data_IF_329703078620
#
_entry.id   IF_329703078620
#
_cell.length_a   1.000
_cell.length_b   1.000
_cell.length_c   1.000
_cell.angle_alpha   90.00
_cell.angle_beta   90.00
_cell.angle_gamma   90.00
#
_symmetry.space_group_name_H-M   'P 1'
#
loop_
_entity.id
_entity.type
_entity.pdbx_description
1 polymer ?
#
# COMPACT_ATOMS: atom_id res chain seq x y z
N UNK A 1 -4.25 -12.43 18.36
CA UNK A 1 -5.34 -13.30 17.57
C UNK A 1 -5.15 -13.08 16.34
N UNK A 2 -4.99 -13.99 15.57
CA UNK A 2 -4.93 -13.95 14.27
C UNK A 2 -6.02 -13.21 13.33
N UNK A 3 -6.20 -12.64 12.81
CA UNK A 3 -7.24 -11.96 11.44
C UNK A 3 -7.41 -13.10 10.50
N UNK A 4 -8.59 -13.45 9.93
CA UNK A 4 -8.62 -14.35 8.73
C UNK A 4 -8.10 -13.54 7.70
N UNK A 5 -7.40 -14.40 6.86
CA UNK A 5 -6.41 -13.86 5.90
C UNK A 5 -7.19 -13.36 4.88
N UNK A 6 -8.57 -13.69 4.60
CA UNK A 6 -10.10 -13.16 3.86
C UNK A 6 -11.33 -13.11 4.20
N UNK A 7 -11.99 -12.31 3.77
CA UNK A 7 -13.48 -11.87 4.31
C UNK A 7 -14.05 -12.02 3.23
N UNK A 8 -15.24 -12.71 3.22
CA UNK A 8 -16.41 -12.52 2.48
C UNK A 8 -17.11 -11.57 2.28
N UNK A 9 -17.28 -10.60 1.06
CA UNK A 9 -17.62 -9.23 1.44
C UNK A 9 -19.07 -9.66 0.05
N UNK A 10 -20.11 -8.85 0.63
CA UNK A 10 -21.82 -8.75 -0.39
C UNK A 10 -21.13 -7.87 -1.42
N UNK A 11 -22.09 -7.54 -2.57
CA UNK A 11 -22.02 -7.26 -3.55
C UNK A 11 -22.08 -5.68 -3.13
N UNK A 12 -22.33 -5.00 -1.98
CA UNK A 12 -23.06 -3.75 -1.68
C UNK A 12 -21.64 -3.03 -1.14
N UNK A 13 -20.91 -3.84 -0.39
CA UNK A 13 -19.56 -3.64 0.44
C UNK A 13 -18.18 -2.73 -0.04
N UNK A 14 -18.39 -3.05 -1.32
CA UNK A 14 -16.80 -2.35 -2.14
C UNK A 14 -17.72 -0.88 -2.60
N UNK A 15 -18.62 -0.60 -2.46
CA UNK A 15 -19.41 0.77 -2.44
C UNK A 15 -19.45 1.63 -1.30
N UNK A 16 -19.19 1.05 -0.07
CA UNK A 16 -19.20 1.80 0.87
C UNK A 16 -17.71 2.48 1.86
N UNK A 17 -18.45 3.47 2.03
CA UNK A 17 -16.94 4.09 2.83
C UNK A 17 -17.12 4.81 4.29
N UNK A 18 -15.88 4.58 4.41
CA UNK A 18 -15.83 5.01 6.29
C UNK A 18 -14.82 5.79 6.37
N UNK A 19 -15.24 7.10 8.04
CA UNK A 19 -14.72 7.97 8.72
C UNK A 19 -13.61 7.44 9.66
N UNK A 20 -13.59 6.15 9.98
CA UNK A 20 -13.30 5.19 10.77
C UNK A 20 -12.62 4.02 10.40
N UNK A 21 -12.16 3.09 10.63
CA UNK A 21 -11.19 2.35 11.00
C UNK A 21 -12.23 1.08 10.96
N UNK A 22 -12.78 0.23 9.98
CA UNK A 22 -13.53 -1.05 10.63
C UNK A 22 -12.84 -2.05 10.26
N UNK A 23 -11.71 -2.29 9.53
CA UNK A 23 -11.42 -3.75 8.80
C UNK A 23 -9.28 -3.34 9.43
N UNK A 24 -8.70 -4.18 9.22
CA UNK A 24 -7.41 -3.98 9.38
C UNK A 24 -6.92 -3.32 8.12
N UNK A 25 -5.94 -2.76 8.13
CA UNK A 25 -5.34 -1.91 7.00
C UNK A 25 -4.69 -3.20 5.85
N UNK A 26 -5.03 -3.35 5.11
CA UNK A 26 -5.03 -3.97 3.69
C UNK A 26 -5.53 -5.43 3.58
N UNK A 27 -7.14 -5.76 4.33
CA UNK A 27 -7.76 -6.77 4.36
C UNK A 27 -7.80 -6.84 3.52
N UNK A 28 -7.92 -8.74 2.75
CA UNK A 28 -8.75 -9.07 1.89
C UNK A 28 -10.13 -9.23 1.70
N UNK A 29 -10.93 -8.56 0.87
CA UNK A 29 -12.72 -9.18 1.08
C UNK A 29 -12.52 -9.87 -0.70
N UNK A 30 -13.06 -10.90 -0.87
CA UNK A 30 -14.12 -11.31 -1.98
C UNK A 30 -15.06 -11.35 -1.93
N UNK A 31 -15.74 -10.86 -2.97
CA UNK A 31 -16.90 -11.24 -3.48
C UNK A 31 -17.55 -12.35 -4.01
N UNK A 32 -18.60 -12.64 -3.98
CA UNK A 32 -19.23 -13.82 -5.03
C UNK A 32 -19.27 -14.04 -6.15
N UNK A 33 -18.72 -13.00 -7.20
CA UNK A 33 -18.03 -13.05 -8.49
C UNK A 33 -16.77 -13.85 -8.63
N UNK A 34 -15.90 -13.47 -7.27
CA UNK A 34 -14.28 -13.91 -7.59
C UNK A 34 -13.74 -12.60 -7.24
N UNK A 35 -14.41 -11.75 -7.29
CA UNK A 35 -13.52 -10.38 -7.24
C UNK A 35 -12.95 -10.26 -5.91
N UNK A 36 -11.47 -9.23 -6.00
CA UNK A 36 -10.93 -9.17 -5.02
C UNK A 36 -10.50 -7.85 -4.32
N UNK A 37 -10.94 -7.42 -3.37
CA UNK A 37 -10.63 -5.87 -2.44
C UNK A 37 -9.68 -6.00 -1.83
N UNK A 38 -9.05 -4.61 -1.84
CA UNK A 38 -8.17 -4.56 -0.33
C UNK A 38 -8.58 -3.43 0.47
N UNK A 39 -8.96 -3.45 1.74
CA UNK A 39 -9.49 -2.41 2.80
C UNK A 39 -8.22 -1.43 2.86
N UNK A 40 -8.19 0.05 2.07
CA UNK A 40 -7.59 1.18 1.94
C UNK A 40 -7.76 2.40 2.92
N UNK A 41 -6.96 2.79 3.36
CA UNK A 41 -6.60 4.56 3.57
C UNK A 41 -6.65 5.50 2.31
N UNK A 42 -7.38 6.32 2.06
CA UNK A 42 -7.27 7.32 1.14
C UNK A 42 -6.71 8.30 1.70
N UNK A 43 -5.36 9.18 0.84
CA UNK A 43 -4.49 9.83 2.03
C UNK A 43 -5.15 11.27 1.69
N UNK A 44 -4.14 12.36 1.94
CA UNK A 44 -4.70 13.62 2.34
C UNK A 44 -5.79 14.07 0.90
N UNK A 45 -6.20 13.94 0.40
CA UNK A 45 -6.65 14.47 -1.21
C UNK A 45 -8.07 13.26 -1.37
N UNK A 46 -8.89 14.18 -1.51
CA UNK A 46 -10.31 13.48 -2.01
C UNK A 46 -9.93 12.21 -3.42
N UNK A 47 -10.36 11.08 -2.96
CA UNK A 47 -10.14 10.30 -4.18
C UNK A 47 -11.11 10.36 -5.13
N UNK A 48 -11.00 9.75 -6.45
CA UNK A 48 -11.23 9.61 -7.40
C UNK A 48 -12.01 8.29 -8.06
N UNK A 49 -13.15 7.69 -8.22
CA UNK A 49 -13.50 6.73 -8.66
C UNK A 49 -12.95 6.14 -10.64
N UNK A 50 -12.66 5.03 -9.98
CA UNK A 50 -12.26 3.94 -11.37
C UNK A 50 -10.99 4.78 -11.54
N UNK A 51 -10.17 4.97 -10.92
CA UNK A 51 -8.68 5.24 -11.18
C UNK A 51 -7.63 4.79 -10.86
N UNK A 52 -6.77 4.08 -10.95
CA UNK A 52 -5.64 3.75 -10.29
C UNK A 52 -5.18 4.20 -8.95
N UNK A 53 -4.88 3.24 -8.34
CA UNK A 53 -4.22 3.74 -6.54
C UNK A 53 -3.09 3.22 -6.75
N UNK A 54 -1.74 3.48 -5.89
CA UNK A 54 -0.56 2.84 -5.58
C UNK A 54 -0.76 3.68 -3.83
N UNK A 55 0.70 2.67 -3.70
CA UNK A 55 0.70 2.89 -1.92
C UNK A 55 1.20 4.49 -2.09
N UNK A 56 1.06 4.82 -1.05
CA UNK A 56 2.13 6.41 -1.01
C UNK A 56 3.41 5.88 -0.78
N UNK A 57 4.05 6.84 -1.10
CA UNK A 57 5.55 7.10 -1.47
C UNK A 57 6.35 6.59 0.15
N UNK A 58 7.40 5.62 -0.32
CA UNK A 58 8.00 5.14 1.08
C UNK A 58 9.20 5.74 1.20
N UNK A 59 9.93 6.68 -0.01
CA UNK A 59 10.73 6.89 -0.16
C UNK A 59 11.12 8.38 0.68
N UNK A 60 10.58 8.48 1.62
CA UNK A 60 10.61 9.90 2.72
C UNK A 60 11.87 9.86 3.24
N UNK A 61 13.05 10.39 2.84
CA UNK A 61 14.42 10.40 3.29
C UNK A 61 14.70 9.79 4.80
N UNK A 62 14.50 9.96 5.64
CA UNK A 62 14.22 10.15 6.99
C UNK A 62 13.49 8.82 7.57
N UNK A 63 12.94 7.83 6.84
CA UNK A 63 12.12 6.61 7.35
C UNK A 63 13.11 5.28 6.91
N UNK A 64 14.63 5.21 5.95
CA UNK A 64 15.39 4.71 5.63
C UNK A 64 16.46 4.40 6.29
N UNK A 65 17.14 3.19 6.77
CA UNK A 65 18.28 3.31 7.46
C UNK A 65 18.49 3.82 8.63
N UNK A 66 17.49 3.99 9.62
CA UNK A 66 17.38 4.50 10.66
C UNK A 66 18.11 3.87 11.77
N UNK A 67 18.71 4.44 12.49
CA UNK A 67 19.68 3.75 14.00
C UNK A 67 18.17 3.46 15.35
N UNK A 68 18.81 2.05 15.76
CA UNK A 68 17.27 1.34 16.56
C UNK A 68 18.16 2.34 18.27
N UNK A 69 17.15 2.84 18.71
CA UNK A 69 17.00 4.04 19.82
C UNK A 69 17.03 2.84 21.25
N UNK A 70 16.81 1.13 21.01
CA UNK A 70 16.89 0.95 22.17
C UNK A 70 17.94 -0.69 21.46
N UNK A 71 18.73 -1.49 22.03
CA UNK A 71 18.63 -2.64 21.54
C UNK A 71 18.13 -3.70 21.28
N UNK A 72 17.82 -4.52 20.24
CA UNK A 72 16.72 -5.14 19.98
C UNK A 72 17.22 -6.86 20.63
N UNK A 73 16.20 -6.74 21.96
CA UNK A 73 16.41 -8.48 22.41
C UNK A 73 15.68 -9.59 22.25
N UNK A 74 16.18 -10.55 22.21
CA UNK A 74 14.92 -12.17 21.31
C UNK A 74 13.85 -12.09 22.00
N UNK A 75 12.87 -12.05 21.54
CA UNK A 75 11.36 -11.85 22.67
C UNK A 75 11.00 -10.33 22.82
N UNK A 76 11.41 -9.53 22.07
CA UNK A 76 10.74 -8.05 22.21
C UNK A 76 9.43 -8.08 21.32
N UNK A 77 8.75 -7.16 22.06
CA UNK A 77 7.49 -7.19 21.01
C UNK A 77 7.29 -5.88 20.49
N UNK A 78 8.48 -4.94 20.85
CA UNK A 78 8.17 -3.53 20.64
C UNK A 78 9.56 -3.16 19.45
N UNK A 79 9.72 -2.17 18.71
CA UNK A 79 11.14 -1.85 18.34
C UNK A 79 10.64 -0.67 18.15
N UNK A 80 12.01 0.32 18.45
CA UNK A 80 12.27 2.15 18.86
C UNK A 80 13.56 2.28 17.83
N UNK A 81 12.68 3.13 17.11
CA UNK A 81 14.10 3.75 16.08
C UNK A 81 13.68 5.18 16.18
N UNK A 82 14.92 5.97 15.92
CA UNK A 82 14.83 7.50 15.39
C UNK A 82 14.34 8.01 13.92
N UNK A 83 13.38 8.77 13.97
CA UNK A 83 12.81 9.32 12.57
C UNK A 83 13.40 10.17 11.66
N UNK A 84 14.65 10.47 11.90
CA UNK A 84 15.23 11.14 11.59
C UNK A 84 15.10 12.90 11.11
N UNK A 85 14.05 13.41 12.09
CA UNK A 85 13.34 14.41 12.14
C UNK A 85 12.56 14.40 10.99
N UNK A 86 11.56 13.54 10.71
CA UNK A 86 10.47 13.34 9.69
C UNK A 86 9.55 12.46 10.76
N UNK A 87 8.80 12.98 11.87
CA UNK A 87 7.82 11.95 12.45
C UNK A 87 6.54 11.55 11.84
N UNK A 88 6.34 9.99 12.40
CA UNK A 88 5.26 9.41 11.88
C UNK A 88 3.98 10.34 12.38
N UNK A 89 2.44 9.92 11.99
CA UNK A 89 1.68 10.27 13.09
C UNK A 89 1.63 9.16 13.71
N UNK A 90 0.27 9.30 14.77
CA UNK A 90 0.05 8.06 15.55
C UNK A 90 -0.96 6.91 14.73
N UNK A 91 -0.46 5.96 14.52
CA UNK A 91 -0.85 4.62 13.93
C UNK A 91 -0.66 4.80 12.67
N UNK A 92 0.33 5.83 11.70
CA UNK A 92 0.72 5.80 10.42
C UNK A 92 1.73 4.87 9.91
N UNK A 93 1.82 3.91 10.89
CA UNK A 93 2.85 2.40 10.54
C UNK A 93 1.69 1.03 10.53
N UNK A 94 0.66 1.69 10.94
CA UNK A 94 -0.20 -0.06 11.57
C UNK A 94 -0.28 -0.72 10.09
N UNK A 95 -0.17 -2.33 9.71
CA UNK A 95 -0.25 -2.61 9.27
C UNK A 95 1.16 -2.34 7.76
N UNK A 96 2.01 -1.92 8.14
CA UNK A 96 3.22 -1.64 7.69
C UNK A 96 4.43 -2.46 7.96
N UNK A 97 5.43 -2.64 7.79
CA UNK A 97 6.47 -3.19 8.29
C UNK A 97 7.69 -2.53 8.45
N UNK A 98 8.64 -2.98 9.46
CA UNK A 98 10.31 -2.83 9.47
C UNK A 98 10.99 -3.51 9.34
N UNK A 99 11.84 -3.20 8.04
CA UNK A 99 12.91 -3.99 7.38
C UNK A 99 14.18 -4.35 8.60
N UNK A 100 14.85 -4.72 8.81
CA UNK A 100 15.88 -4.10 9.87
C UNK A 100 17.09 -5.02 9.36
N UNK A 101 17.74 -3.77 8.84
CA UNK A 101 18.88 -3.99 7.56
C UNK A 101 20.12 -3.87 8.37
N UNK A 102 20.68 -5.34 8.60
CA UNK A 102 22.37 -5.75 9.31
C UNK A 102 22.42 -6.92 8.66
N UNK A 103 24.26 -7.34 8.73
CA UNK A 103 24.70 -8.11 8.33
C UNK A 103 24.29 -9.38 9.91
N UNK A 104 24.43 -8.82 10.61
CA UNK A 104 24.02 -10.13 11.87
C UNK A 104 22.18 -10.26 11.41
N UNK A 105 21.29 -9.27 11.62
CA UNK A 105 20.26 -9.68 11.48
C UNK A 105 19.21 -10.23 10.16
N UNK A 106 20.00 -10.37 9.10
CA UNK A 106 20.44 -10.88 7.60
C UNK A 106 19.08 -10.69 7.12
N UNK A 107 18.26 -9.20 7.48
CA UNK A 107 16.63 -8.95 6.67
C UNK A 107 15.89 -9.19 7.16
N UNK A 108 15.46 -9.44 8.43
CA UNK A 108 14.00 -9.73 8.91
C UNK A 108 13.17 -9.18 8.40
N UNK A 109 12.24 -8.86 8.46
CA UNK A 109 11.25 -8.46 8.44
C UNK A 109 9.95 -8.59 9.54
N UNK A 110 9.68 -7.33 10.32
CA UNK A 110 9.03 -7.35 11.21
C UNK A 110 7.23 -6.33 10.64
N UNK A 111 5.94 -7.05 11.45
CA UNK A 111 4.24 -6.73 10.54
C UNK A 111 4.46 -5.71 12.01
N UNK A 112 4.60 -4.35 11.68
CA UNK A 112 3.84 -3.48 12.41
C UNK A 112 2.18 -3.57 13.27
N UNK A 113 2.12 -3.52 14.18
CA UNK A 113 0.43 -3.63 14.67
C UNK A 113 0.25 -1.85 14.97
N UNK A 114 0.94 -0.84 15.47
CA UNK A 114 0.81 0.40 15.88
C UNK A 114 1.90 0.68 16.03
N UNK A 115 1.89 2.34 16.35
CA UNK A 115 3.63 3.22 16.38
C UNK A 115 3.06 4.44 17.04
N UNK A 116 3.68 4.96 18.10
CA UNK A 116 3.62 6.04 18.92
C UNK A 116 4.59 6.84 18.55
N UNK A 117 4.64 7.66 18.73
CA UNK A 117 5.53 9.23 18.79
C UNK A 117 5.77 9.82 19.80
N UNK A 118 6.69 9.84 20.23
CA UNK A 118 7.43 10.36 21.52
C UNK A 118 7.58 12.04 21.45
N UNK A 119 8.12 12.73 22.25
CA UNK A 119 8.77 14.36 21.93
C UNK A 119 10.28 14.40 21.30
N UNK A 120 10.72 13.32 21.36
CA UNK A 120 12.00 13.23 20.67
C UNK A 120 12.34 12.47 19.63
N UNK A 121 11.54 13.19 18.65
CA UNK A 121 12.38 12.39 17.49
C UNK A 121 12.04 10.73 17.06
N UNK A 122 11.62 10.03 18.12
CA UNK A 122 11.99 8.57 18.23
C UNK A 122 10.34 7.73 17.84
N UNK A 123 10.50 6.74 17.32
CA UNK A 123 8.89 6.19 17.21
C UNK A 123 9.12 4.84 17.69
N UNK A 124 8.52 4.77 17.94
CA UNK A 124 8.03 2.95 19.05
C UNK A 124 6.87 2.53 18.33
N UNK A 125 7.21 1.05 17.85
CA UNK A 125 6.19 0.35 16.63
C UNK A 125 6.21 -0.80 17.86
N UNK A 126 5.00 -1.53 17.86
CA UNK A 126 4.46 -2.24 18.75
C UNK A 126 4.47 -3.67 17.49
N UNK A 127 4.66 -4.15 17.39
CA UNK A 127 5.14 -6.01 16.66
C UNK A 127 3.54 -6.42 16.74
N UNK A 128 3.21 -7.19 15.61
CA UNK A 128 1.88 -7.96 15.36
C UNK A 128 1.82 -8.98 16.61
N UNK A 129 0.51 -9.28 17.08
CA UNK A 129 0.21 -10.37 17.88
C UNK A 129 1.16 -12.27 17.71
N UNK A 130 2.18 -11.92 18.77
CA UNK A 130 2.85 -13.19 18.35
C UNK A 130 4.09 -13.18 17.18
N UNK A 131 4.13 -12.31 16.67
CA UNK A 131 5.50 -11.63 16.38
C UNK A 131 6.57 -10.88 17.20
N UNK A 132 7.70 -11.87 17.81
CA UNK A 132 8.60 -11.34 18.57
C UNK A 132 10.13 -10.96 17.51
N UNK A 133 10.95 -9.68 18.17
CA UNK A 133 12.51 -10.27 17.91
C UNK A 133 12.22 -11.16 17.69
N UNK A 134 13.30 -12.09 16.98
CA UNK A 134 14.18 -13.46 16.82
C UNK A 134 15.87 -13.33 16.68
N UNK A 135 16.03 -12.07 17.00
CA UNK A 135 17.84 -11.81 16.75
C UNK A 135 17.97 -10.78 17.22
N UNK A 136 18.83 -10.77 18.39
CA UNK A 136 19.36 -9.90 19.12
C UNK A 136 20.35 -8.67 18.33
N UNK A 137 20.22 -7.75 18.29
CA UNK A 137 20.98 -6.40 17.70
C UNK A 137 21.15 -5.45 18.34
N UNK A 138 22.43 -4.92 18.51
CA UNK A 138 22.84 -3.73 19.15
C UNK A 138 22.55 -2.83 18.72
N UNK A 139 22.59 -1.39 19.24
CA UNK A 139 22.83 -0.17 19.05
C UNK A 139 23.94 0.59 18.12
N UNK A 140 24.10 0.21 16.90
CA UNK A 140 25.89 0.81 16.51
C UNK A 140 24.92 1.48 15.03
N UNK A 141 26.45 1.90 14.69
CA UNK A 141 26.34 3.29 13.18
C UNK A 141 25.87 1.86 12.17
N UNK A 142 25.73 0.63 12.11
CA UNK A 142 25.57 0.23 11.06
C UNK A 142 24.34 -0.84 11.36
N UNK A 143 23.71 -1.14 12.26
CA UNK A 143 22.33 -1.62 12.84
C UNK A 143 20.95 -0.73 12.53
N UNK A 144 20.88 -0.94 11.39
CA UNK A 144 19.96 0.22 11.39
C UNK A 144 18.77 -0.40 10.13
N UNK A 145 17.70 0.01 10.13
CA UNK A 145 16.18 -0.36 10.01
C UNK A 145 15.47 0.70 8.84
N UNK A 146 14.84 0.06 7.89
CA UNK A 146 13.69 1.02 7.40
C UNK A 146 12.42 0.12 7.56
N UNK A 147 11.65 1.74 7.48
CA UNK A 147 10.33 1.41 8.24
C UNK A 147 9.61 1.74 6.93
N UNK A 148 8.61 0.90 6.63
CA UNK A 148 7.67 0.36 5.38
C UNK A 148 5.92 1.17 5.75
N UNK A 149 5.52 2.17 4.83
CA UNK A 149 3.65 2.01 5.31
C UNK A 149 3.72 0.93 4.85
N UNK A 150 2.11 0.32 5.05
CA UNK A 150 1.25 -0.93 4.08
C UNK A 150 0.91 0.03 2.78
N UNK A 151 1.21 -0.62 1.85
CA UNK A 151 1.11 0.01 0.71
C UNK A 151 -0.79 0.18 0.57
N UNK A 152 -1.43 -0.46 1.29
CA UNK A 152 -2.98 0.04 1.09
C UNK A 152 -3.34 1.34 2.14
N UNK A 153 -2.20 1.91 2.78
CA UNK A 153 -2.35 2.76 4.01
C UNK A 153 -1.87 4.19 3.38
N UNK A 154 -2.59 5.39 2.96
CA UNK A 154 -2.77 6.53 2.33
C UNK A 154 -2.68 6.50 1.02
N UNK A 155 -3.34 6.14 0.42
CA UNK A 155 -3.15 5.21 -1.24
C UNK A 155 -3.57 7.06 -1.90
N UNK A 156 -2.31 6.64 -2.64
CA UNK A 156 -2.35 7.68 -4.10
C UNK A 156 -3.11 7.58 -5.33
N UNK A 157 -3.16 8.23 -6.21
CA UNK A 157 -3.53 8.37 -7.58
C UNK A 157 -1.55 8.28 -7.90
N UNK A 158 -1.16 7.27 -8.65
CA UNK A 158 -0.07 7.11 -9.20
C UNK A 158 0.61 8.44 -10.01
N UNK A 159 1.55 8.89 -9.69
CA UNK A 159 2.18 10.10 -10.28
C UNK A 159 2.13 9.83 -11.99
N UNK A 160 2.16 11.10 -12.70
CA UNK A 160 2.27 11.28 -14.37
C UNK A 160 3.65 10.56 -14.70
N UNK A 161 4.38 10.90 -13.90
CA UNK A 161 6.05 10.51 -13.89
C UNK A 161 6.48 9.02 -13.52
N UNK A 162 7.03 8.81 -12.57
CA UNK A 162 7.26 7.73 -11.98
C UNK A 162 6.67 7.60 -10.99
N UNK A 163 5.93 6.06 -10.98
CA UNK A 163 5.34 5.48 -9.90
C UNK A 163 6.21 5.41 -8.19
N UNK A 164 6.27 5.85 -7.10
CA UNK A 164 6.89 5.94 -6.33
C UNK A 164 6.30 4.84 -4.94
N UNK A 165 4.90 3.66 -5.43
CA UNK A 165 5.22 2.88 -4.42
C UNK A 165 4.15 1.65 -6.01
N UNK A 166 4.13 0.41 -5.33
CA UNK A 166 2.79 -0.70 -6.06
C UNK A 166 1.88 0.19 -6.21
N UNK A 167 0.91 -0.26 -7.52
CA UNK A 167 -0.27 -0.25 -7.82
C UNK A 167 -0.76 -0.98 -6.44
N UNK A 168 -2.17 -0.45 -6.32
CA UNK A 168 -2.97 -1.57 -5.06
C UNK A 168 -4.07 -2.17 -5.80
N UNK A 169 -4.65 -0.97 -6.53
CA UNK A 169 -5.91 -1.32 -7.40
C UNK A 169 -7.08 -0.69 -7.94
N UNK A 170 -8.02 -0.57 -7.98
CA UNK A 170 -9.08 0.52 -8.66
C UNK A 170 -10.40 0.75 -7.23
N UNK A 171 -10.71 1.94 -6.61
CA UNK A 171 -11.53 2.38 -6.39
C UNK A 171 -12.88 2.22 -6.79
N UNK A 172 -14.29 1.49 -6.48
CA UNK A 172 -15.07 1.44 -7.43
C UNK A 172 -16.25 3.01 -6.96
N UNK A 173 -15.94 3.65 -6.22
CA UNK A 173 -16.41 4.75 -5.43
C UNK A 173 -15.82 6.14 -5.09
N UNK A 174 -16.26 6.94 -4.79
CA UNK A 174 -15.39 8.17 -4.24
C UNK A 174 -14.84 8.03 -2.89
N UNK A 175 -13.66 7.68 -2.16
CA UNK A 175 -12.92 7.95 -1.13
C UNK A 175 -12.86 9.42 -0.36
N UNK A 176 -13.50 10.06 0.40
CA UNK A 176 -13.11 11.56 0.88
C UNK A 176 -11.51 11.22 1.29
N UNK A 177 -10.77 12.08 1.37
CA UNK A 177 -9.54 12.16 2.08
C UNK A 177 -9.14 11.67 3.95
N UNK A 178 -8.70 10.78 3.71
CA UNK A 178 -8.45 10.38 5.07
C UNK A 178 -9.51 9.20 5.57
N UNK A 179 -10.43 9.08 4.48
CA UNK A 179 -11.25 8.03 4.76
C UNK A 179 -11.03 6.64 4.24
N UNK A 180 -11.74 5.84 4.55
CA UNK A 180 -11.57 4.69 4.11
C UNK A 180 -11.99 3.27 3.08
N UNK A 181 -12.07 2.81 2.51
CA UNK A 181 -12.74 2.28 1.72
C UNK A 181 -12.16 0.93 1.09
N UNK A 182 -12.94 0.48 -0.11
CA UNK A 182 -12.36 -0.89 -0.28
C UNK A 182 -11.83 -0.50 -2.34
N UNK A 183 -10.50 -1.42 -2.17
CA UNK A 183 -10.04 -0.81 -3.47
C UNK A 183 -9.49 -2.50 -4.18
N UNK A 184 -10.47 -2.49 -5.54
CA UNK A 184 -10.65 -3.80 -6.07
C UNK A 184 -9.05 -3.77 -6.73
N UNK A 185 -8.30 -4.79 -6.23
CA UNK A 185 -6.96 -5.97 -6.90
C UNK A 185 -6.98 -6.53 -7.57
N UNK A 186 -7.67 -7.10 -8.14
CA UNK A 186 -8.32 -8.09 -8.74
C UNK A 186 -10.06 -8.55 -9.17
N UNK A 187 -10.09 -8.82 -10.63
CA UNK A 187 -11.42 -9.05 -11.63
C UNK A 187 -11.40 -8.18 -12.12
N UNK A 188 -12.86 -8.08 -12.64
CA UNK A 188 -13.29 -7.26 -13.56
C UNK A 188 -13.23 -5.56 -13.19
N UNK A 189 -12.70 -4.50 -13.59
CA UNK A 189 -12.60 -3.19 -13.03
C UNK A 189 -13.13 -2.24 -14.16
N UNK A 190 -13.49 -1.16 -14.09
CA UNK A 190 -13.85 0.25 -14.66
C UNK A 190 -12.76 1.00 -14.18
N UNK A 191 -11.75 1.74 -15.84
CA UNK A 191 -10.25 1.77 -15.51
C UNK A 191 -10.76 3.27 -16.12
N UNK A 192 -9.96 4.20 -16.06
CA UNK A 192 -9.90 5.28 -16.93
C UNK A 192 -8.62 5.15 -17.97
N UNK A 193 -8.90 5.56 -19.21
CA UNK A 193 -8.19 4.70 -20.26
C UNK A 193 -7.26 6.00 -20.75
N UNK A 194 -6.09 5.79 -20.82
CA UNK A 194 -5.36 7.06 -21.68
C UNK A 194 -4.88 6.97 -22.72
N UNK A 195 -5.26 5.46 -23.67
CA UNK A 195 -4.74 4.88 -25.12
C UNK A 195 -6.32 4.19 -25.01
N UNK A 196 -6.34 4.19 -26.45
CA UNK A 196 -6.70 2.99 -27.33
C UNK A 196 -5.99 1.15 -26.50
N UNK A 197 -7.20 1.07 -25.79
CA UNK A 197 -6.94 -0.20 -25.10
C UNK A 197 -7.13 -1.61 -26.18
N UNK A 198 -6.11 -2.55 -26.62
CA UNK A 198 -6.94 -3.98 -27.14
C UNK A 198 -7.22 -4.62 -26.56
N UNK A 199 -8.13 -5.58 -26.95
CA UNK A 199 -8.53 -6.76 -25.76
C UNK A 199 -7.51 -7.81 -25.78
N UNK A 200 -7.14 -8.72 -24.55
CA UNK A 200 -6.00 -9.53 -24.22
C UNK A 200 -5.05 -8.34 -23.69
N UNK A 201 -4.14 -7.88 -24.79
CA UNK A 201 -2.84 -7.30 -24.32
C UNK A 201 -2.54 -6.49 -23.01
N UNK A 202 -1.59 -6.36 -22.61
CA UNK A 202 -1.27 -6.02 -21.31
C UNK A 202 -1.65 -4.66 -20.87
N UNK A 203 -2.21 -4.37 -19.58
CA UNK A 203 -2.30 -3.00 -19.15
C UNK A 203 -1.08 -2.74 -18.44
N UNK A 204 -1.32 -1.65 -18.65
CA UNK A 204 0.15 -1.15 -17.14
C UNK A 204 -0.90 0.64 -16.65
N UNK A 205 0.14 0.99 -15.39
CA UNK A 205 -0.10 2.63 -15.61
C UNK A 205 0.28 3.50 -16.53
N UNK A 206 -0.80 3.83 -17.18
CA UNK A 206 0.22 5.46 -18.34
C UNK A 206 0.70 6.71 -17.60
N UNK A 207 1.53 7.11 -18.25
CA UNK A 207 2.01 8.57 -17.97
C UNK A 207 0.81 9.87 -17.78
N UNK A 208 -0.41 9.50 -17.92
CA UNK A 208 -1.29 9.84 -17.42
C UNK A 208 -2.29 9.65 -16.08
N UNK A 209 -2.07 10.48 -14.95
CA UNK A 209 -2.11 9.92 -13.76
C UNK A 209 -3.15 9.37 -13.27
N UNK A 210 -3.51 7.86 -13.01
CA UNK A 210 -4.30 7.25 -12.63
C UNK A 210 -5.24 6.59 -13.80
N UNK A 211 -4.23 6.76 -14.95
CA UNK A 211 -5.46 5.95 -16.23
C UNK A 211 -4.30 4.65 -16.22
N UNK A 212 -4.99 3.85 -17.09
CA UNK A 212 -4.69 2.68 -17.46
C UNK A 212 -4.02 2.87 -19.10
N UNK A 213 -3.06 2.41 -19.67
CA UNK A 213 -2.50 2.14 -21.00
C UNK A 213 -2.24 0.97 -21.39
N UNK A 214 -1.89 0.80 -22.81
CA UNK A 214 -1.16 -0.60 -23.27
C UNK A 214 0.33 -0.84 -23.25
N UNK A 215 0.55 -1.84 -22.54
CA UNK A 215 2.57 -1.62 -22.97
C UNK A 215 3.33 -1.48 -24.23
N UNK A 216 2.54 -1.95 -25.02
CA UNK A 216 3.51 -1.77 -26.24
C UNK A 216 3.11 -0.19 -27.08
N UNK A 217 2.29 0.71 -26.55
CA UNK A 217 2.01 1.99 -26.86
C UNK A 217 2.92 3.02 -26.28
N UNK A 218 3.64 2.34 -24.98
CA UNK A 218 4.31 3.75 -24.24
C UNK A 218 6.17 3.80 -24.73
N UNK A 219 6.35 4.70 -25.17
CA UNK A 219 7.89 5.33 -25.21
C UNK A 219 8.99 5.66 -24.61
N UNK A 220 8.20 5.70 -23.05
CA UNK A 220 9.46 5.74 -21.48
C UNK A 220 9.16 4.52 -20.65
N UNK A 221 10.07 4.18 -20.03
CA UNK A 221 9.55 2.85 -19.21
C UNK A 221 8.90 2.99 -17.99
N UNK A 222 8.21 2.90 -18.00
CA UNK A 222 7.02 3.23 -16.60
C UNK A 222 5.89 2.36 -16.87
N UNK A 223 5.33 1.23 -16.31
CA UNK A 223 6.04 0.47 -15.22
C UNK A 223 4.79 0.45 -13.98
N UNK A 224 4.80 -1.13 -13.58
CA UNK A 224 3.78 -1.75 -12.91
C UNK A 224 2.42 -2.09 -13.86
N UNK A 225 3.08 -3.61 -14.31
CA UNK A 225 1.70 -4.35 -14.50
C UNK A 225 0.74 -4.43 -13.66
N UNK A 226 -1.07 -4.09 -14.25
CA UNK A 226 -2.12 -3.98 -13.57
C UNK A 226 -3.09 -4.94 -13.78
N UNK A 227 -2.74 -6.03 -15.10
CA UNK A 227 -3.56 -6.76 -15.56
C UNK A 227 -3.90 -6.53 -17.13
N UNK A 228 -4.75 -6.82 -17.55
CA UNK A 228 -4.99 -6.96 -19.27
C UNK A 228 -6.87 -6.58 -19.24
N UNK A 229 -6.50 -5.43 -20.72
CA UNK A 229 -7.85 -5.05 -20.93
C UNK A 229 -8.90 -6.61 -21.68
N UNK A 230 -10.25 -5.50 -21.38
CA UNK A 230 -10.87 -7.08 -21.85
C UNK A 230 -12.13 -6.12 -23.02
N UNK A 231 -12.06 -4.86 -23.42
CA UNK A 231 -12.86 -4.17 -24.32
C UNK A 231 -11.46 -3.35 -24.98
N UNK A 232 -12.08 -2.59 -26.22
CA UNK A 232 -11.83 -1.73 -26.99
C UNK A 232 -12.24 -0.23 -25.69
N UNK A 233 -11.03 0.22 -25.81
CA UNK A 233 -11.26 1.91 -24.74
C UNK A 233 -10.79 2.59 -26.08
N UNK A 234 -11.40 4.10 -25.35
CA UNK A 234 -11.13 5.55 -26.40
C UNK A 234 -10.16 6.56 -24.38
N UNK A 235 -9.80 7.23 -25.77
CA UNK A 235 -8.63 7.46 -24.30
C UNK A 235 -9.70 8.65 -23.77
N UNK A 236 -9.64 8.72 -22.74
CA UNK A 236 -10.63 9.81 -22.15
C UNK A 236 -11.81 8.93 -21.50
N UNK A 237 -11.80 7.82 -21.68
CA UNK A 237 -13.39 7.33 -21.22
C UNK A 237 -13.01 5.90 -20.33
N UNK A 238 -13.99 5.07 -19.91
CA UNK A 238 -13.60 4.18 -18.89
C UNK A 238 -13.67 2.71 -19.86
N UNK A 239 -12.52 2.30 -19.54
CA UNK A 239 -12.19 0.65 -19.95
C UNK A 239 -12.68 -0.19 -18.99
N UNK A 240 -13.18 -1.77 -19.38
CA UNK A 240 -12.65 -2.96 -18.77
C UNK A 240 -11.08 -3.39 -18.68
N UNK A 241 -11.47 -3.65 -17.74
CA UNK A 241 -9.85 -4.22 -16.92
C UNK A 241 -9.60 -5.38 -16.10
N UNK A 242 -9.28 -6.57 -16.77
CA UNK A 242 -9.23 -7.50 -15.56
C UNK A 242 -7.77 -7.16 -14.98
N UNK A 243 -8.42 -6.45 -13.34
CA UNK A 243 -7.12 -6.62 -12.80
C UNK A 243 -6.33 -7.40 -12.12
N UNK A 244 -4.53 -7.44 -11.66
CA UNK A 244 -3.99 -8.65 -11.48
C UNK A 244 -2.96 -7.95 -10.37
N UNK A 245 -3.37 -6.97 -9.70
CA UNK A 245 -2.33 -6.41 -8.86
C UNK A 245 -1.86 -6.97 -7.60
N UNK A 246 -2.08 -8.29 -7.58
CA UNK A 246 -1.91 -9.21 -6.88
C UNK A 246 -1.83 -10.92 -7.02
#
# INVERSE_FOLDING_TARGET
MAYPGTIQLDYGSPYETTTVQLYPMGQRGETPDGSWYRYSLMGGVTGVANKLYQGAATAVANWTTQTHTIALAVGDTEISFDDGGTAFTVNQLEGGSLLVEETDDLGHIYRVKSNVVTASTETICQLEDGVTVQKAVLVEALNVLTANLSPWAEVVIPPATTPTNIVVGVPRVIIAANAFGWVQSRGLASTLAASATLPGNPSIVSGTGGAAGIAASQTTNITGYVGRAMNLAIAGDFAAIWLECE
#
